data_IF_515521831307
#
_entry.id   IF_515521831307
#
_cell.length_a   1.000
_cell.length_b   1.000
_cell.length_c   1.000
_cell.angle_alpha   90.00
_cell.angle_beta   90.00
_cell.angle_gamma   90.00
#
_symmetry.space_group_name_H-M   'P 1'
#
loop_
_entity.id
_entity.type
_entity.pdbx_description
1 polymer ?
#
# COMPACT_ATOMS: atom_id res chain seq x y z
N UNK A 1 -6.15 -14.93 -40.14
CA UNK A 1 -6.46 -13.87 -39.19
C UNK A 1 -6.06 -14.70 -37.38
N UNK A 2 -5.55 -15.94 -37.63
CA UNK A 2 -5.83 -16.41 -36.56
C UNK A 2 -4.44 -17.10 -35.47
N UNK A 3 -3.12 -17.18 -35.85
CA UNK A 3 -1.74 -17.21 -35.57
C UNK A 3 -1.14 -15.64 -35.01
N UNK A 4 -1.15 -14.94 -35.83
CA UNK A 4 -0.85 -13.48 -35.55
C UNK A 4 -1.15 -12.47 -34.02
N UNK A 5 -2.67 -13.10 -34.04
CA UNK A 5 -3.30 -12.18 -32.92
C UNK A 5 -2.82 -13.11 -31.80
N UNK A 6 -2.51 -14.41 -31.86
CA UNK A 6 -2.20 -15.29 -30.22
C UNK A 6 -1.19 -15.16 -29.99
N UNK A 7 -0.02 -15.10 -30.65
CA UNK A 7 1.05 -14.53 -30.30
C UNK A 7 1.47 -13.30 -30.01
N UNK A 8 1.17 -12.59 -30.49
CA UNK A 8 0.94 -10.76 -30.05
C UNK A 8 0.00 -10.84 -28.31
N UNK A 9 -0.69 -11.53 -28.45
CA UNK A 9 -1.66 -11.61 -26.88
C UNK A 9 -0.60 -11.86 -26.00
N UNK A 10 -0.13 -13.29 -26.21
CA UNK A 10 0.87 -14.41 -25.56
C UNK A 10 2.13 -13.78 -25.08
N UNK A 11 2.63 -12.37 -25.93
CA UNK A 11 4.30 -12.18 -25.34
C UNK A 11 3.39 -10.64 -24.79
N UNK A 12 2.48 -10.00 -24.69
CA UNK A 12 1.99 -9.24 -23.95
C UNK A 12 1.52 -9.52 -22.53
N UNK A 13 0.91 -10.39 -22.47
CA UNK A 13 0.56 -11.19 -21.13
C UNK A 13 1.90 -11.67 -20.63
N UNK A 14 2.95 -12.60 -21.03
CA UNK A 14 4.37 -12.70 -20.54
C UNK A 14 5.00 -11.62 -20.13
N UNK A 15 5.02 -10.21 -20.66
CA UNK A 15 5.37 -9.16 -20.27
C UNK A 15 4.90 -8.32 -19.18
N UNK A 16 3.56 -8.41 -19.39
CA UNK A 16 2.74 -7.83 -18.00
C UNK A 16 3.03 -8.49 -16.88
N UNK A 17 2.82 -9.91 -16.08
CA UNK A 17 3.21 -10.47 -16.25
C UNK A 17 4.49 -10.56 -15.39
N UNK A 18 5.85 -10.50 -16.10
CA UNK A 18 6.95 -10.70 -15.49
C UNK A 18 7.07 -8.81 -14.92
N UNK A 19 6.58 -7.70 -15.46
CA UNK A 19 7.05 -6.44 -14.54
C UNK A 19 6.23 -6.21 -13.33
N UNK A 20 4.69 -6.95 -13.07
CA UNK A 20 4.28 -7.53 -12.24
C UNK A 20 5.47 -7.91 -10.73
N UNK A 21 5.78 -9.01 -11.21
CA UNK A 21 6.65 -9.78 -10.57
C UNK A 21 8.29 -9.30 -9.94
N UNK A 22 8.51 -8.11 -10.89
CA UNK A 22 9.67 -7.85 -10.67
C UNK A 22 9.41 -6.70 -10.12
N UNK A 23 8.01 -6.18 -9.88
CA UNK A 23 7.84 -4.89 -9.22
C UNK A 23 7.21 -5.07 -7.69
N UNK A 24 6.96 -6.20 -7.26
CA UNK A 24 5.95 -6.56 -6.09
C UNK A 24 7.25 -7.66 -5.25
N UNK A 25 7.39 -8.53 -6.03
CA UNK A 25 7.95 -9.41 -5.19
C UNK A 25 9.96 -9.69 -5.74
N UNK A 26 10.79 -10.10 -4.72
CA UNK A 26 11.93 -9.83 -4.51
C UNK A 26 12.89 -10.28 -5.96
N UNK A 27 13.46 -9.80 -6.80
CA UNK A 27 14.31 -9.88 -8.17
C UNK A 27 14.85 -11.72 -8.60
N UNK A 28 14.58 -12.11 -9.08
CA UNK A 28 15.20 -13.29 -9.15
C UNK A 28 17.15 -13.22 -9.38
N UNK A 29 17.52 -13.47 -8.33
CA UNK A 29 19.12 -13.75 -8.29
C UNK A 29 19.98 -14.90 -8.62
N UNK A 30 20.24 -14.67 -10.04
CA UNK A 30 20.33 -15.28 -10.90
C UNK A 30 21.70 -16.55 -10.09
N UNK A 31 22.23 -15.97 -8.97
CA UNK A 31 23.14 -16.78 -8.15
C UNK A 31 22.82 -17.52 -7.25
N UNK A 32 21.25 -17.61 -6.58
CA UNK A 32 20.49 -17.94 -5.58
C UNK A 32 19.82 -19.09 -6.82
N UNK A 33 19.92 -19.71 -7.57
CA UNK A 33 19.28 -20.50 -9.07
C UNK A 33 17.54 -20.29 -8.53
N UNK A 34 16.98 -19.23 -7.80
CA UNK A 34 16.17 -18.96 -8.30
C UNK A 34 15.55 -18.72 -9.31
N UNK A 35 14.10 -19.69 -9.59
CA UNK A 35 13.66 -19.91 -11.04
C UNK A 35 12.04 -18.97 -10.96
N UNK A 36 11.54 -18.53 -12.54
CA UNK A 36 10.11 -17.89 -12.53
C UNK A 36 9.57 -18.39 -11.83
N UNK A 37 9.34 -19.97 -12.01
CA UNK A 37 8.67 -20.51 -10.73
C UNK A 37 8.00 -20.51 -10.02
N UNK A 38 9.29 -20.54 -9.14
CA UNK A 38 9.58 -20.33 -8.00
C UNK A 38 9.19 -18.76 -7.33
N UNK A 39 9.33 -17.57 -8.28
CA UNK A 39 8.36 -16.16 -7.74
C UNK A 39 7.08 -16.91 -8.11
N UNK A 40 6.12 -17.25 -9.16
CA UNK A 40 4.98 -17.40 -9.20
C UNK A 40 4.49 -18.07 -7.67
N UNK A 41 5.48 -19.17 -7.28
CA UNK A 41 4.64 -19.95 -6.18
C UNK A 41 4.91 -19.25 -5.00
N UNK A 42 5.76 -18.27 -4.65
CA UNK A 42 5.75 -17.22 -3.70
C UNK A 42 4.51 -15.97 -4.00
N UNK A 43 4.67 -15.87 -4.96
CA UNK A 43 2.69 -14.55 -5.58
C UNK A 43 1.69 -15.71 -4.68
N UNK A 44 1.36 -16.77 -5.04
CA UNK A 44 0.28 -17.89 -5.13
C UNK A 44 0.68 -18.24 -4.06
N UNK A 45 1.41 -18.49 -2.82
CA UNK A 45 1.70 -18.46 -1.57
C UNK A 45 1.27 -17.24 -0.68
N UNK A 46 1.54 -16.15 -0.96
CA UNK A 46 1.43 -14.97 -0.32
C UNK A 46 -0.12 -14.70 -0.54
N UNK A 47 -1.29 -14.66 -1.42
CA UNK A 47 -2.25 -13.92 -2.00
C UNK A 47 -3.00 -15.83 -0.96
N UNK A 48 -2.79 -16.53 -0.65
CA UNK A 48 -3.15 -17.89 -0.57
C UNK A 48 -4.08 -18.59 -1.85
N UNK A 49 -3.23 -18.47 -2.86
CA UNK A 49 -3.93 -19.19 -4.04
C UNK A 49 -3.70 -20.71 -4.15
N UNK A 50 -3.96 -21.27 -5.49
CA UNK A 50 -3.22 -22.45 -5.38
C UNK A 50 -2.18 -22.51 -6.10
N UNK A 51 -1.28 -22.92 -5.45
CA UNK A 51 0.16 -23.05 -5.41
C UNK A 51 0.74 -24.20 -6.47
N UNK A 52 0.46 -23.63 -7.97
CA UNK A 52 1.04 -24.31 -9.19
C UNK A 52 1.99 -24.17 -9.57
N UNK A 53 2.75 -22.44 -9.20
CA UNK A 53 4.20 -21.68 -10.04
C UNK A 53 3.94 -21.72 -11.67
N UNK A 54 2.56 -21.83 -11.95
CA UNK A 54 1.98 -21.57 -13.33
C UNK A 54 1.14 -20.27 -13.53
N UNK A 55 1.57 -19.58 -14.75
CA UNK A 55 0.55 -18.25 -14.37
C UNK A 55 -0.85 -19.38 -15.08
N UNK A 56 -1.85 -18.94 -14.54
CA UNK A 56 -3.21 -19.40 -14.60
C UNK A 56 -4.41 -18.32 -14.40
N UNK A 57 -5.45 -18.57 -14.52
CA UNK A 57 -6.38 -17.20 -14.60
C UNK A 57 -7.34 -16.86 -13.07
N UNK A 58 -6.72 -17.81 -12.12
CA UNK A 58 -6.26 -17.46 -10.72
C UNK A 58 -5.91 -16.18 -10.42
N UNK A 59 -4.38 -16.92 -10.82
CA UNK A 59 -3.71 -15.87 -10.81
C UNK A 59 -2.94 -14.09 -11.12
N UNK A 60 -3.52 -14.50 -12.84
CA UNK A 60 -4.05 -13.03 -13.50
C UNK A 60 -5.19 -12.40 -12.49
N UNK A 61 -6.43 -13.07 -12.08
CA UNK A 61 -7.46 -12.53 -11.88
C UNK A 61 -6.76 -11.25 -10.34
N UNK A 62 -6.02 -12.38 -9.66
CA UNK A 62 -5.15 -10.97 -8.31
C UNK A 62 -4.37 -10.46 -8.92
N UNK A 63 -3.95 -10.28 -10.24
CA UNK A 63 -3.08 -9.33 -10.68
C UNK A 63 -3.67 -8.13 -11.10
N UNK A 64 -4.93 -8.23 -11.79
CA UNK A 64 -5.62 -7.20 -12.33
C UNK A 64 -6.52 -6.74 -10.86
N UNK A 65 -6.16 -6.55 -9.97
CA UNK A 65 -7.22 -6.11 -9.17
C UNK A 65 -6.19 -4.79 -8.30
N UNK A 66 -6.72 -3.80 -8.14
CA UNK A 66 -6.24 -2.66 -7.62
C UNK A 66 -5.62 -2.76 -6.64
N UNK A 67 -4.26 -2.23 -6.38
CA UNK A 67 -3.71 -2.80 -5.21
C UNK A 67 -2.81 -1.21 -4.43
N UNK A 68 -2.35 -1.31 -3.56
CA UNK A 68 -0.90 -1.07 -3.10
C UNK A 68 0.56 -0.94 -4.05
N UNK A 69 1.36 0.20 -4.20
CA UNK A 69 2.57 0.04 -5.09
C UNK A 69 3.94 -0.45 -4.66
N UNK A 70 3.75 -0.58 -2.76
CA UNK A 70 4.87 -1.40 -2.29
C UNK A 70 5.40 -3.03 -2.40
N UNK A 71 6.19 -3.31 -2.29
CA UNK A 71 6.60 -4.89 -3.09
C UNK A 71 6.31 -5.31 -1.41
N UNK A 72 5.66 -6.81 -1.86
CA UNK A 72 4.51 -7.93 -0.71
C UNK A 72 5.84 -8.36 -0.26
N UNK A 73 7.01 -8.34 -0.20
CA UNK A 73 8.04 -9.24 0.19
C UNK A 73 8.90 -8.15 1.15
N UNK A 74 8.01 -8.40 1.97
CA UNK A 74 8.29 -8.23 4.14
C UNK A 74 7.58 -9.11 4.89
N UNK A 75 8.61 -9.45 6.03
CA UNK A 75 7.81 -9.95 6.78
C UNK A 75 6.71 -8.78 7.73
N UNK A 76 5.80 -9.59 7.46
CA UNK A 76 4.53 -9.00 8.36
C UNK A 76 4.60 -7.86 9.07
N UNK A 77 5.33 -8.28 10.56
CA UNK A 77 5.70 -7.55 11.12
C UNK A 77 6.13 -6.17 11.30
N UNK A 78 7.32 -6.04 10.22
CA UNK A 78 8.16 -4.39 9.88
C UNK A 78 8.66 -4.70 8.12
N UNK A 79 8.96 -3.59 7.98
CA UNK A 79 10.13 -3.23 7.12
C UNK A 79 11.77 -3.71 7.51
N UNK A 80 12.62 -4.07 6.47
CA UNK A 80 13.85 -4.54 7.15
C UNK A 80 14.82 -3.26 8.04
N UNK A 81 15.16 -4.08 9.10
CA UNK A 81 15.65 -3.23 10.21
C UNK A 81 14.64 -2.60 10.94
N UNK A 82 13.44 -3.00 11.25
CA UNK A 82 12.03 -2.60 11.82
C UNK A 82 12.37 -1.31 12.09
N UNK A 83 12.22 -0.42 10.64
CA UNK A 83 11.74 1.23 11.51
C UNK A 83 10.82 1.60 11.80
N UNK A 84 10.84 2.16 13.05
CA UNK A 84 9.65 2.92 13.88
C UNK A 84 10.17 4.40 14.28
N UNK A 85 8.98 5.20 14.13
CA UNK A 85 9.67 6.46 14.50
C UNK A 85 9.93 6.72 16.21
N UNK A 86 10.71 6.98 16.52
CA UNK A 86 11.38 7.43 18.23
C UNK A 86 10.50 8.01 19.09
N UNK A 87 10.13 8.71 18.37
CA UNK A 87 8.77 10.12 18.92
C UNK A 87 7.44 9.91 18.98
N UNK A 88 6.80 9.80 19.58
CA UNK A 88 5.23 10.18 19.71
C UNK A 88 4.11 10.55 18.61
N UNK A 89 5.11 11.97 19.08
CA UNK A 89 3.99 13.28 18.22
C UNK A 89 4.78 12.99 17.09
N UNK A 90 4.00 12.53 15.49
CA UNK A 90 4.18 12.83 14.43
C UNK A 90 3.65 13.96 13.98
N UNK A 91 3.80 15.02 12.85
CA UNK A 91 3.54 15.81 12.41
C UNK A 91 3.05 15.61 10.86
N UNK A 92 2.19 15.93 10.27
CA UNK A 92 1.71 15.66 8.79
C UNK A 92 1.06 16.68 8.22
N UNK A 93 1.84 16.98 6.76
CA UNK A 93 1.31 17.99 5.55
C UNK A 93 1.05 17.24 4.56
N UNK A 94 -0.35 17.68 3.78
CA UNK A 94 -0.75 17.67 3.01
C UNK A 94 -0.42 18.45 1.95
N UNK A 95 0.49 18.62 0.27
CA UNK A 95 1.13 19.43 -0.20
C UNK A 95 0.27 19.66 -0.98
N UNK A 96 -0.42 19.11 -1.63
CA UNK A 96 -1.86 19.29 -2.46
C UNK A 96 -2.95 18.53 -2.63
N UNK A 97 -3.82 18.69 -2.91
CA UNK A 97 -5.42 18.06 -2.90
C UNK A 97 -5.82 17.72 -4.35
N UNK A 98 -6.35 16.24 -4.41
CA UNK A 98 -7.01 15.97 -5.81
C UNK A 98 -8.47 17.29 -5.91
N UNK A 99 -8.78 17.03 -6.65
CA UNK A 99 -9.91 18.37 -7.81
C UNK A 99 -10.85 16.96 -7.19
N UNK A 100 -10.87 15.75 -7.17
CA UNK A 100 -12.41 15.42 -6.96
C UNK A 100 -12.97 15.13 -6.34
N UNK A 101 -12.35 15.80 -5.05
CA UNK A 101 -12.82 15.56 -3.56
C UNK A 101 -12.72 17.30 -2.94
N UNK A 102 -13.59 18.42 -2.83
CA UNK A 102 -13.44 19.27 -1.71
C UNK A 102 -12.41 19.19 -0.60
N UNK A 103 -11.64 20.16 -0.70
CA UNK A 103 -10.29 19.73 0.58
C UNK A 103 -10.65 19.35 1.55
N UNK A 104 -11.46 19.92 2.13
CA UNK A 104 -12.35 19.78 3.75
C UNK A 104 -12.60 18.20 3.56
N UNK A 105 -12.84 17.69 2.90
CA UNK A 105 -13.26 15.76 2.53
C UNK A 105 -12.04 15.17 2.33
N UNK A 106 -11.06 16.05 1.56
CA UNK A 106 -9.69 15.08 1.94
C UNK A 106 -9.01 15.14 2.87
N UNK A 107 -9.08 16.81 4.01
CA UNK A 107 -8.31 16.49 5.14
C UNK A 107 -9.28 15.82 6.63
N UNK A 108 -10.54 15.52 6.00
CA UNK A 108 -11.47 14.77 7.00
C UNK A 108 -10.89 13.09 6.90
N UNK A 109 -10.94 13.04 5.38
CA UNK A 109 -10.25 11.51 5.01
C UNK A 109 -9.15 10.91 5.87
N UNK A 110 -8.26 11.62 5.46
CA UNK A 110 -6.47 11.80 6.44
C UNK A 110 -6.44 12.10 7.76
N UNK A 111 -7.73 12.78 8.55
CA UNK A 111 -7.65 12.68 9.44
C UNK A 111 -8.26 11.63 10.24
N UNK A 112 -8.78 11.27 9.46
CA UNK A 112 -10.07 9.82 9.80
C UNK A 112 -8.62 8.48 9.69
N UNK A 113 -7.79 8.49 8.48
CA UNK A 113 -7.52 7.62 8.47
C UNK A 113 -5.94 7.77 10.08
N UNK A 114 -5.30 8.50 9.99
CA UNK A 114 -4.34 8.76 11.59
C UNK A 114 -5.08 8.44 12.87
N UNK A 115 -6.40 8.61 12.55
CA UNK A 115 -7.08 8.28 13.79
C UNK A 115 -7.17 6.72 14.14
N UNK A 116 -7.49 5.91 13.19
CA UNK A 116 -7.46 4.36 13.11
C UNK A 116 -6.03 3.71 13.60
N UNK A 117 -4.75 4.43 13.80
CA UNK A 117 -3.48 4.11 14.01
C UNK A 117 -3.33 4.81 15.58
N UNK A 118 -3.59 6.46 15.37
CA UNK A 118 -4.11 6.50 17.31
C UNK A 118 -4.69 5.86 18.08
N UNK A 119 -5.75 5.46 17.79
CA UNK A 119 -6.98 5.07 18.60
C UNK A 119 -6.56 3.28 19.30
N UNK A 120 -5.03 3.02 18.86
CA UNK A 120 -4.73 1.93 18.96
C UNK A 120 -3.16 1.80 19.62
N UNK A 121 -2.41 2.73 19.29
CA UNK A 121 -1.10 3.11 19.53
C UNK A 121 -0.38 4.73 20.49
N UNK A 122 0.11 4.39 21.36
CA UNK A 122 0.70 5.66 22.18
C UNK A 122 1.28 7.03 20.89
N UNK A 123 0.85 6.96 19.49
CA UNK A 123 0.97 8.03 18.76
C UNK A 123 -0.45 9.17 18.86
N UNK A 124 0.66 10.48 18.29
CA UNK A 124 -0.61 11.64 17.76
C UNK A 124 0.17 11.91 16.96
N UNK A 125 -0.66 12.64 15.91
CA UNK A 125 -0.42 13.01 14.36
C UNK A 125 -1.56 14.43 14.96
N UNK A 126 -0.29 15.43 14.24
CA UNK A 126 -0.23 16.80 14.23
C UNK A 126 -0.25 17.21 12.77
N UNK A 127 -1.42 18.19 12.79
CA UNK A 127 -1.42 18.69 10.81
C UNK A 127 -0.24 19.93 11.33
N UNK A 128 0.42 19.97 10.26
CA UNK A 128 0.75 21.47 10.25
C UNK A 128 1.19 22.08 8.95
N UNK A 129 1.22 23.50 8.76
CA UNK A 129 0.69 24.42 7.57
C UNK A 129 2.08 24.07 6.47
N UNK A 130 3.32 24.82 6.93
CA UNK A 130 4.63 25.66 6.67
C UNK A 130 5.59 25.03 6.88
N UNK A 131 6.21 23.99 7.74
CA UNK A 131 6.68 23.44 8.16
C UNK A 131 7.44 22.21 7.53
N UNK A 132 8.51 21.94 7.70
CA UNK A 132 8.68 20.42 7.67
C UNK A 132 8.43 19.24 8.01
N UNK A 133 7.70 18.29 8.20
CA UNK A 133 6.99 17.29 8.54
C UNK A 133 7.36 15.95 8.76
N UNK A 134 6.93 14.91 9.52
CA UNK A 134 7.35 13.73 9.69
C UNK A 134 7.17 13.00 8.49
N UNK A 135 5.67 13.55 7.93
CA UNK A 135 4.65 12.47 6.64
C UNK A 135 3.99 13.73 5.94
N UNK A 136 4.96 13.58 4.67
CA UNK A 136 4.31 14.41 3.47
C UNK A 136 3.16 13.84 2.56
N UNK A 137 1.81 13.95 2.38
CA UNK A 137 1.36 13.47 1.83
C UNK A 137 0.92 14.15 0.52
N UNK A 138 0.76 13.46 -0.61
CA UNK A 138 1.29 13.80 -1.73
C UNK A 138 -0.11 13.36 -2.86
N UNK A 139 -0.61 13.91 -3.81
CA UNK A 139 -1.46 13.47 -4.73
C UNK A 139 -0.71 13.49 -6.06
N UNK A 140 -0.15 12.41 -7.16
CA UNK A 140 0.62 12.78 -8.34
C UNK A 140 0.03 11.69 -9.33
N UNK A 141 1.06 12.04 -10.30
CA UNK A 141 0.65 10.92 -11.71
C UNK A 141 1.57 10.56 -12.20
N UNK A 142 1.83 9.17 -12.92
CA UNK A 142 3.26 8.70 -13.36
C UNK A 142 4.61 9.35 -12.29
N UNK A 143 5.63 9.58 -13.21
CA UNK A 143 7.14 9.75 -12.44
C UNK A 143 6.44 11.15 -12.00
N UNK A 144 7.17 11.08 -10.44
CA UNK A 144 6.84 12.15 -9.65
C UNK A 144 7.69 12.41 -8.40
N UNK A 145 9.14 11.96 -9.08
CA UNK A 145 9.97 12.53 -8.03
C UNK A 145 10.93 11.58 -7.21
N UNK A 146 10.10 10.56 -7.72
CA UNK A 146 10.71 9.26 -6.68
C UNK A 146 10.96 7.95 -7.98
N UNK A 147 11.10 6.95 -7.51
CA UNK A 147 11.61 5.56 -8.06
C UNK A 147 10.88 4.66 -8.45
N UNK A 148 9.32 5.54 -7.87
CA UNK A 148 8.21 4.09 -8.21
C UNK A 148 7.02 5.13 -8.66
N UNK A 149 7.12 5.15 -10.32
CA UNK A 149 5.71 5.59 -10.96
C UNK A 149 4.52 5.16 -11.31
N UNK A 150 3.47 6.16 -10.52
CA UNK A 150 1.99 5.76 -10.82
C UNK A 150 1.92 5.08 -12.40
N UNK A 151 0.32 3.93 -12.49
CA UNK A 151 0.27 3.82 -13.39
C UNK A 151 -1.14 3.99 -14.66
N UNK A 152 -1.83 5.22 -13.26
CA UNK A 152 -3.11 6.11 -13.75
C UNK A 152 -4.37 5.25 -13.33
N UNK A 153 -5.10 4.81 -13.93
CA UNK A 153 -6.39 4.12 -13.78
C UNK A 153 -6.37 2.64 -13.45
N UNK A 154 -6.53 2.20 -11.66
CA UNK A 154 -6.81 1.22 -11.71
C UNK A 154 -5.08 0.83 -11.89
N UNK A 155 -4.76 -0.92 -10.85
CA UNK A 155 -3.50 -0.76 -10.92
C UNK A 155 -3.09 -0.37 -9.30
N UNK A 156 -2.20 0.46 -9.44
CA UNK A 156 -1.34 1.18 -8.29
C UNK A 156 -1.95 2.37 -7.58
N UNK A 157 -2.76 2.46 -6.59
CA UNK A 157 -3.56 3.02 -6.31
C UNK A 157 -2.75 4.30 -5.34
N UNK A 158 -2.14 4.05 -4.38
CA UNK A 158 -1.11 4.80 -3.23
C UNK A 158 0.14 4.13 -3.46
N UNK A 159 1.34 4.56 -2.36
CA UNK A 159 2.52 4.20 -2.05
C UNK A 159 2.98 5.03 -1.04
N UNK A 160 3.90 4.67 0.03
CA UNK A 160 4.36 4.97 1.44
C UNK A 160 5.27 4.31 1.68
N UNK A 161 6.30 5.83 2.25
CA UNK A 161 7.45 5.07 2.70
C UNK A 161 7.37 4.63 4.51
N UNK A 162 8.73 3.28 4.56
CA UNK A 162 9.20 3.56 6.18
C UNK A 162 9.47 4.57 6.55
N UNK A 163 9.06 4.75 8.18
CA UNK A 163 10.01 5.38 8.64
C UNK A 163 11.10 6.44 8.57
N UNK A 164 11.46 7.49 8.42
CA UNK A 164 12.83 7.40 7.87
C UNK A 164 12.97 8.99 7.76
N UNK A 165 14.15 9.39 7.16
CA UNK A 165 14.53 10.78 6.63
C UNK A 165 14.16 10.93 5.39
N UNK A 166 14.52 12.09 4.58
CA UNK A 166 14.25 12.39 3.17
C UNK A 166 12.41 11.99 2.84
N UNK A 167 12.45 11.18 2.23
CA UNK A 167 11.25 10.57 1.78
C UNK A 167 10.77 9.82 3.03
N UNK A 168 11.54 9.12 3.76
CA UNK A 168 11.03 8.06 4.40
C UNK A 168 9.67 8.86 5.41
N UNK A 169 8.46 8.32 5.34
CA UNK A 169 7.53 8.56 6.07
C UNK A 169 6.40 8.97 4.95
N UNK A 170 6.55 9.16 3.84
CA UNK A 170 5.53 10.14 2.99
C UNK A 170 4.72 9.22 2.65
N UNK A 171 3.95 9.71 1.77
CA UNK A 171 2.62 8.88 1.34
C UNK A 171 2.03 9.55 0.16
N UNK A 172 2.54 8.57 -0.83
CA UNK A 172 1.84 9.43 -2.18
C UNK A 172 0.72 8.62 -2.61
N UNK A 173 -0.45 9.36 -3.28
CA UNK A 173 -1.65 8.62 -4.44
C UNK A 173 -1.84 8.98 -5.55
N UNK A 174 -2.20 8.22 -6.65
CA UNK A 174 -1.99 8.14 -7.97
C UNK A 174 -3.35 9.10 -8.35
N UNK A 175 -2.86 10.08 -8.65
CA UNK A 175 -3.86 11.13 -9.28
C UNK A 175 -4.90 10.43 -10.84
N UNK A 176 -3.88 9.60 -10.87
CA UNK A 176 -4.78 9.05 -12.14
C UNK A 176 -6.09 8.08 -12.00
N UNK A 177 -6.41 8.24 -10.45
CA UNK A 177 -7.89 7.50 -9.71
C UNK A 177 -8.33 8.66 -9.73
N UNK A 178 -10.08 7.77 -9.47
CA UNK A 178 -11.24 8.94 -8.96
C UNK A 178 -11.03 8.44 -7.89
N UNK A 179 -10.85 9.25 -6.98
CA UNK A 179 -10.81 9.52 -5.46
C UNK A 179 -12.29 9.77 -4.61
N UNK A 180 -12.72 9.63 -3.65
CA UNK A 180 -13.96 9.27 -3.62
C UNK A 180 -14.19 9.00 -1.93
N UNK A 181 -15.16 9.75 -1.13
CA UNK A 181 -15.39 8.94 0.10
C UNK A 181 -16.42 7.93 0.51
N UNK A 182 -16.65 7.16 -0.58
CA UNK A 182 -17.87 6.32 -0.86
C UNK A 182 -17.35 4.85 -1.65
N UNK A 183 -18.55 3.92 -1.75
CA UNK A 183 -18.00 3.30 -2.54
C UNK A 183 -17.78 3.37 -4.27
N UNK A 184 -18.34 4.65 -4.81
CA UNK A 184 -18.33 5.29 -6.01
C UNK A 184 -16.79 5.56 -6.44
N UNK A 185 -16.01 4.77 -6.82
CA UNK A 185 -14.39 5.28 -7.31
C UNK A 185 -13.39 4.33 -6.15
N UNK A 186 -12.04 5.10 -5.55
CA UNK A 186 -11.16 4.69 -4.69
C UNK A 186 -11.66 4.86 -3.42
N UNK A 187 -11.86 4.40 -2.40
CA UNK A 187 -12.28 5.17 -1.31
C UNK A 187 -10.93 5.84 -1.07
N UNK A 188 -10.52 7.19 -0.67
CA UNK A 188 -9.45 7.81 0.14
C UNK A 188 -8.99 7.69 1.67
N UNK A 189 -10.02 7.28 2.73
CA UNK A 189 -9.48 7.05 3.60
C UNK A 189 -8.92 5.58 3.88
N UNK A 190 -9.98 4.99 3.32
CA UNK A 190 -9.05 3.39 3.06
C UNK A 190 -7.36 2.94 2.57
N UNK A 191 -7.02 3.63 1.66
CA UNK A 191 -6.07 3.91 0.72
C UNK A 191 -5.14 4.65 1.88
N UNK A 192 -5.59 5.51 2.33
CA UNK A 192 -4.60 6.44 3.17
C UNK A 192 -4.61 5.83 4.46
N UNK A 193 -5.63 5.30 5.11
CA UNK A 193 -5.43 4.18 6.46
C UNK A 193 -4.34 3.30 6.14
N UNK A 194 -4.34 2.65 4.78
CA UNK A 194 -3.83 1.12 4.82
C UNK A 194 -1.67 2.24 4.19
N UNK A 195 -1.84 3.14 3.93
CA UNK A 195 -0.56 3.78 3.34
C UNK A 195 -0.09 4.39 4.34
N UNK A 196 -0.35 4.71 5.97
CA UNK A 196 0.16 4.86 6.74
C UNK A 196 0.44 4.09 7.29
N UNK A 197 -0.22 3.10 7.35
CA UNK A 197 0.16 1.51 8.34
C UNK A 197 1.84 1.27 7.74
N UNK A 198 2.26 1.92 6.64
CA UNK A 198 3.52 1.84 6.05
C UNK A 198 4.32 3.20 6.46
N UNK A 199 3.91 4.37 6.66
CA UNK A 199 4.57 5.35 7.11
C UNK A 199 4.74 5.49 8.32
N UNK A 200 4.26 4.22 9.24
CA UNK A 200 4.51 3.92 10.53
C UNK A 200 5.31 2.15 10.91
N UNK A 201 5.41 1.89 9.82
CA UNK A 201 6.41 1.01 9.60
C UNK A 201 5.99 -0.65 9.61
N UNK A 202 5.05 -0.71 9.15
CA UNK A 202 3.69 -2.11 8.73
C UNK A 202 4.53 -2.35 7.23
N UNK A 203 4.63 -3.99 7.07
CA UNK A 203 4.70 -4.21 5.85
C UNK A 203 3.54 -5.06 5.40
N UNK A 204 3.24 -5.32 3.89
CA UNK A 204 1.79 -5.93 4.07
C UNK A 204 1.67 -7.05 4.85
N UNK A 205 0.80 -7.38 4.87
CA UNK A 205 -0.38 -9.10 5.24
C UNK A 205 -0.56 -9.45 4.61
N UNK A 206 -0.22 -10.75 4.43
CA UNK A 206 -1.02 -12.19 3.99
C UNK A 206 -1.99 -12.31 4.19
N UNK A 207 -2.74 -11.88 5.34
CA UNK A 207 -4.70 -11.99 5.51
C UNK A 207 -5.07 -11.09 4.83
N UNK A 208 -6.32 -11.89 4.14
CA UNK A 208 -7.16 -11.32 3.10
C UNK A 208 -8.01 -10.00 3.82
N UNK A 209 -7.99 -10.00 5.31
CA UNK A 209 -9.21 -9.42 5.97
C UNK A 209 -8.39 -8.18 6.69
N UNK A 210 -7.09 -7.81 6.83
CA UNK A 210 -6.59 -7.10 7.21
C UNK A 210 -6.08 -6.10 6.66
N UNK A 211 -6.07 -4.80 7.16
CA UNK A 211 -6.40 -3.93 6.31
C UNK A 211 -4.98 -3.20 5.79
N UNK A 212 -3.65 -3.93 6.05
CA UNK A 212 -2.31 -3.92 5.41
C UNK A 212 -2.16 -5.46 4.61
N UNK A 213 -3.39 -5.90 4.06
CA UNK A 213 -3.66 -6.59 2.98
C UNK A 213 -3.56 -5.70 1.59
N UNK A 214 -2.40 -6.05 0.88
CA UNK A 214 -2.16 -5.09 -0.71
C UNK A 214 -3.65 -5.09 -1.38
N UNK A 215 -3.83 -5.80 -1.81
CA UNK A 215 -5.46 -5.62 -2.50
C UNK A 215 -5.93 -4.71 -2.18
N UNK A 216 -6.50 -3.96 -2.92
CA UNK A 216 -7.52 -2.61 -2.32
C UNK A 216 -9.05 -3.60 -1.73
N UNK A 217 -9.94 -3.01 -0.87
CA UNK A 217 -10.92 -3.76 -0.89
C UNK A 217 -11.85 -2.52 -0.07
N UNK A 218 -13.20 -2.15 -0.32
CA UNK A 218 -13.86 -1.42 -0.05
C UNK A 218 -14.36 -2.06 1.53
N UNK A 219 -14.49 -1.14 2.33
CA UNK A 219 -15.08 -1.65 3.89
C UNK A 219 -15.97 0.30 3.84
N UNK A 220 -17.34 -0.11 4.21
CA UNK A 220 -17.76 1.01 5.11
C UNK A 220 -17.39 1.66 5.89
N UNK A 221 -16.73 2.53 5.65
CA UNK A 221 -16.15 3.63 6.71
C UNK A 221 -16.75 4.13 8.07
N UNK A 222 -17.94 3.98 8.10
CA UNK A 222 -18.80 4.28 9.11
C UNK A 222 -18.71 3.25 9.63
N UNK A 223 -18.31 1.52 10.04
CA UNK A 223 -18.56 1.08 10.62
C UNK A 223 -17.00 0.34 10.59
N UNK A 224 -15.97 0.88 9.83
CA UNK A 224 -14.58 0.49 9.83
C UNK A 224 -14.12 0.33 11.05
N UNK A 225 -13.78 -0.49 11.78
CA UNK A 225 -12.56 -1.17 12.67
C UNK A 225 -11.45 -1.71 12.33
N UNK A 226 -10.58 -1.60 12.79
CA UNK A 226 -8.97 -2.09 12.48
C UNK A 226 -9.16 -3.66 12.67
N UNK A 227 -8.03 -4.15 12.04
CA UNK A 227 -8.75 -5.81 12.25
C UNK A 227 -7.43 -6.09 12.91
N UNK A 228 -7.72 -7.30 13.68
CA UNK A 228 -6.80 -8.10 14.68
C UNK A 228 -5.29 -8.09 14.12
N UNK A 229 -5.22 -8.62 13.00
CA UNK A 229 -3.57 -8.36 12.08
C UNK A 229 -2.86 -7.36 12.24
N UNK A 230 -3.71 -5.76 12.19
CA UNK A 230 -3.10 -4.76 11.90
C UNK A 230 -2.90 -4.52 13.23
N UNK A 231 -3.36 -4.37 14.48
CA UNK A 231 -3.64 -3.88 15.18
C UNK A 231 -2.48 -4.76 16.37
N UNK A 232 -2.57 -6.09 15.92
CA UNK A 232 -1.20 -6.39 17.00
C UNK A 232 -0.09 -6.38 16.11
N UNK A 233 0.13 -6.08 14.53
CA UNK A 233 1.07 -5.88 14.35
C UNK A 233 1.90 -3.96 14.38
N UNK A 234 0.73 -3.17 14.42
CA UNK A 234 1.48 -1.69 15.26
C UNK A 234 1.92 -2.00 16.58
N UNK A 235 1.20 -2.90 17.39
CA UNK A 235 1.29 -2.64 18.76
C UNK A 235 2.34 -2.75 19.06
N UNK A 236 3.28 -3.88 18.08
CA UNK A 236 4.22 -4.88 18.46
C UNK A 236 5.39 -3.89 17.97
N UNK A 237 5.52 -2.61 17.12
CA UNK A 237 6.09 -1.30 16.99
C UNK A 237 6.20 -0.57 18.10
N UNK A 238 4.66 -0.34 18.61
CA UNK A 238 4.83 0.99 19.39
C UNK A 238 4.54 1.23 20.40
N UNK A 239 4.09 -0.54 21.20
CA UNK A 239 3.60 -0.95 22.45
C UNK A 239 1.58 -0.55 22.05
N UNK A 240 1.18 -0.43 23.46
CA UNK A 240 -0.30 -0.55 23.54
C UNK A 240 -0.71 0.77 23.98
N UNK A 241 -2.34 1.33 23.35
CA UNK A 241 -2.29 2.77 24.15
C UNK A 241 -2.70 2.11 25.66
N UNK A 242 -1.90 2.62 26.68
CA UNK A 242 -1.86 2.68 28.16
C UNK A 242 -2.08 4.13 28.61
N UNK A 243 -3.48 4.10 28.84
CA UNK A 243 -3.90 5.20 29.89
C UNK A 243 -3.51 4.58 30.93
N UNK A 244 -2.45 5.58 31.29
CA UNK A 244 -1.71 5.25 32.47
C UNK A 244 -2.96 5.64 33.83
N UNK A 245 -3.29 4.51 34.57
CA UNK A 245 -4.58 5.18 35.24
C UNK A 245 -3.67 5.87 36.60
#
# INVERSE_FOLDING_TARGET
ISQFTKTRRHKSVSFYFQNYLDRFFPPINKADGRTLEDKIKEMQKFFHLTVTGKFNSETEEMMDQPRCGIPDVLDYSTFPGNPRWRKNLLTYRILNYTPDLPRFMVEEAIEKAFKVWSDVTPLKFQKVARREADILIRFAHGAHGDSYPFDGRGGILAHAFAPGSGLGGDAHFDEGEKWSQDHIGTNLFLVAAHEFGHSLGLGHSNVQGALMYPIYRYWNPDTFSLPDDDRQGIQKLYGNFSVRC
#
